data_IF_346014752066
#
_entry.id   IF_346014752066
#
_cell.length_a   1.000
_cell.length_b   1.000
_cell.length_c   1.000
_cell.angle_alpha   90.00
_cell.angle_beta   90.00
_cell.angle_gamma   90.00
#
_symmetry.space_group_name_H-M   'P 1'
#
loop_
_entity.id
_entity.type
_entity.pdbx_description
1 polymer ?
#
# COMPACT_ATOMS: atom_id res chain seq x y z
N UNK A 1 4.39 1.79 0.97
CA UNK A 1 5.82 0.87 1.64
C UNK A 1 5.53 -0.61 0.80
N UNK A 2 6.72 -1.02 0.35
CA UNK A 2 6.50 -2.22 -0.02
C UNK A 2 5.87 -3.42 0.90
N UNK A 3 5.07 -4.48 1.21
CA UNK A 3 5.04 -5.42 2.29
C UNK A 3 6.41 -6.17 2.35
N UNK A 4 6.78 -6.38 3.74
CA UNK A 4 7.64 -7.15 4.42
C UNK A 4 7.80 -8.35 4.49
N UNK A 5 9.04 -9.35 5.00
CA UNK A 5 8.65 -10.49 5.36
C UNK A 5 7.52 -10.60 6.52
N UNK A 6 7.49 -9.91 7.90
CA UNK A 6 6.54 -9.88 8.71
C UNK A 6 5.26 -9.91 8.41
N UNK A 7 4.59 -8.86 7.09
CA UNK A 7 3.33 -9.46 6.86
C UNK A 7 3.05 -10.27 5.57
N UNK A 8 4.18 -10.70 5.15
CA UNK A 8 4.06 -11.60 4.86
C UNK A 8 3.65 -13.21 5.33
N UNK A 9 4.38 -13.13 6.45
CA UNK A 9 4.60 -14.38 6.82
C UNK A 9 2.81 -14.59 8.15
N UNK A 10 2.40 -13.24 8.20
CA UNK A 10 1.31 -12.90 8.88
C UNK A 10 0.44 -13.54 8.17
N UNK A 11 0.08 -13.05 6.90
CA UNK A 11 -1.17 -12.85 6.27
C UNK A 11 -1.02 -14.75 5.40
N UNK A 12 0.05 -15.32 5.21
CA UNK A 12 0.26 -16.72 5.07
C UNK A 12 -0.20 -17.57 6.06
N UNK A 13 0.49 -17.29 7.65
CA UNK A 13 -0.18 -17.99 8.45
C UNK A 13 -1.57 -18.28 8.80
N UNK A 14 -2.30 -17.09 8.28
CA UNK A 14 -3.95 -16.70 8.93
C UNK A 14 -4.32 -17.84 7.77
N UNK A 15 -3.46 -18.26 6.25
CA UNK A 15 -4.63 -18.45 5.44
C UNK A 15 -4.29 -20.16 5.82
N UNK A 16 -3.30 -20.54 6.14
CA UNK A 16 -2.88 -21.71 7.27
C UNK A 16 -3.89 -22.22 7.97
N UNK A 17 -4.12 -21.64 9.19
CA UNK A 17 -4.73 -21.77 10.49
C UNK A 17 -6.15 -21.39 9.93
N UNK A 18 -6.85 -20.61 8.93
CA UNK A 18 -8.38 -20.74 8.64
C UNK A 18 -8.41 -22.34 8.12
N UNK A 19 -7.27 -22.44 6.58
CA UNK A 19 -7.37 -23.95 6.53
C UNK A 19 -7.40 -25.21 7.26
N UNK A 20 -7.07 -24.94 8.68
CA UNK A 20 -6.93 -25.84 10.06
C UNK A 20 -7.97 -25.67 10.66
N UNK A 21 -8.74 -24.39 10.52
CA UNK A 21 -10.23 -24.78 11.32
C UNK A 21 -11.10 -25.26 10.47
N UNK A 22 -11.17 -24.78 9.34
CA UNK A 22 -12.53 -25.56 8.29
C UNK A 22 -12.80 -26.08 8.03
N UNK A 23 -11.08 -27.13 7.46
CA UNK A 23 -11.13 -28.45 7.10
C UNK A 23 -11.07 -29.39 8.13
N UNK A 24 -10.00 -29.09 9.15
CA UNK A 24 -9.87 -30.61 10.00
C UNK A 24 -10.71 -30.22 11.19
N UNK A 25 -10.69 -29.11 11.21
CA UNK A 25 -11.76 -28.82 12.57
C UNK A 25 -13.15 -29.22 12.26
N UNK A 26 -13.40 -28.94 10.91
CA UNK A 26 -14.85 -29.24 10.62
C UNK A 26 -15.90 -27.98 10.85
N UNK A 27 -15.11 -26.75 11.32
CA UNK A 27 -16.23 -25.51 12.20
C UNK A 27 -16.40 -24.81 10.90
N UNK A 28 -17.29 -25.84 10.36
CA UNK A 28 -18.19 -25.16 9.44
C UNK A 28 -19.96 -25.68 9.46
N UNK A 29 -21.04 -24.34 9.30
CA UNK A 29 -22.28 -25.36 9.08
C UNK A 29 -22.81 -24.94 7.73
N UNK A 30 -23.17 -25.61 7.07
CA UNK A 30 -23.81 -26.00 5.38
C UNK A 30 -25.09 -25.90 5.33
N UNK A 31 -25.21 -25.76 3.76
CA UNK A 31 -26.98 -25.93 3.64
C UNK A 31 -27.72 -24.57 4.47
N UNK A 32 -26.84 -23.25 4.92
CA UNK A 32 -27.80 -22.68 4.80
C UNK A 32 -28.40 -21.71 3.81
N UNK A 33 -29.41 -21.26 3.36
CA UNK A 33 -29.82 -20.28 2.19
C UNK A 33 -30.08 -18.52 3.21
N UNK A 34 -28.81 -18.14 3.43
CA UNK A 34 -28.77 -16.68 3.70
C UNK A 34 -29.37 -15.56 2.86
N UNK A 35 -30.26 -14.80 3.65
CA UNK A 35 -31.04 -13.55 2.86
C UNK A 35 -30.20 -12.36 3.29
N UNK A 36 -29.62 -11.32 2.37
CA UNK A 36 -29.19 -10.33 2.66
C UNK A 36 -30.16 -8.85 2.45
N UNK A 37 -29.19 -8.13 3.86
CA UNK A 37 -30.49 -7.05 3.55
C UNK A 37 -29.79 -6.06 3.22
N UNK A 38 -30.05 -4.48 2.82
CA UNK A 38 -29.68 -3.68 2.95
C UNK A 38 -28.95 -2.88 3.96
N UNK A 39 -27.82 -2.37 4.34
CA UNK A 39 -27.67 -1.66 5.50
C UNK A 39 -26.55 0.03 4.78
N UNK A 40 -27.65 0.86 5.31
CA UNK A 40 -27.15 2.40 4.89
C UNK A 40 -25.63 2.71 5.56
N UNK A 41 -25.63 2.04 6.89
CA UNK A 41 -24.38 2.63 7.21
C UNK A 41 -23.05 1.50 6.97
N UNK A 42 -22.66 0.74 6.01
CA UNK A 42 -21.54 0.45 5.76
C UNK A 42 -20.33 0.67 6.04
N UNK A 43 -19.47 0.39 6.47
CA UNK A 43 -18.13 0.59 6.98
C UNK A 43 -17.48 0.19 5.71
N UNK A 44 -16.39 0.95 5.50
CA UNK A 44 -15.37 1.13 4.44
C UNK A 44 -16.39 0.53 2.98
N UNK A 45 -17.12 0.89 2.52
CA UNK A 45 -17.36 0.94 1.08
C UNK A 45 -17.89 2.02 0.68
N UNK A 46 -17.44 2.23 -0.78
CA UNK A 46 -17.17 3.61 -1.48
C UNK A 46 -18.81 4.21 -2.27
N UNK A 47 -18.73 5.46 -2.16
CA UNK A 47 -20.10 6.03 -2.37
C UNK A 47 -20.66 5.68 -3.80
N UNK A 48 -19.80 4.75 -4.98
CA UNK A 48 -20.04 4.10 -5.54
C UNK A 48 -20.74 2.60 -5.61
N UNK A 49 -20.42 1.87 -4.23
CA UNK A 49 -20.82 0.69 -3.85
C UNK A 49 -22.18 0.80 -3.01
N UNK A 50 -22.65 -0.05 -2.73
CA UNK A 50 -23.83 -0.42 -2.07
C UNK A 50 -24.04 -1.98 -1.41
N UNK A 51 -24.06 -1.72 0.09
CA UNK A 51 -23.75 -2.96 0.57
C UNK A 51 -24.70 -4.01 1.11
N UNK A 52 -25.13 -5.19 1.64
CA UNK A 52 -25.86 -6.09 1.76
C UNK A 52 -25.70 -6.81 2.88
N UNK A 53 -25.85 -6.97 4.21
CA UNK A 53 -25.62 -8.14 5.08
C UNK A 53 -26.20 -9.22 5.31
N UNK A 54 -25.69 -9.95 5.64
CA UNK A 54 -26.20 -11.77 6.20
C UNK A 54 -26.19 -11.39 7.38
N UNK A 55 -27.33 -12.35 8.30
CA UNK A 55 -27.32 -12.58 9.61
C UNK A 55 -25.73 -12.76 10.31
N UNK A 56 -25.03 -13.68 9.19
CA UNK A 56 -23.75 -14.53 10.29
C UNK A 56 -22.45 -13.19 9.40
N UNK A 57 -21.68 -13.69 9.89
CA UNK A 57 -20.18 -12.59 10.14
C UNK A 57 -19.47 -13.20 8.80
N UNK A 58 -18.84 -14.12 9.05
CA UNK A 58 -17.71 -15.12 8.00
C UNK A 58 -18.02 -16.26 7.31
N UNK A 59 -18.31 -16.48 6.47
CA UNK A 59 -18.40 -17.47 5.49
C UNK A 59 -17.41 -18.15 5.08
N UNK A 60 -17.50 -19.30 4.56
CA UNK A 60 -15.99 -20.15 4.13
C UNK A 60 -16.09 -19.61 2.65
N UNK A 61 -14.78 -19.37 2.34
CA UNK A 61 -14.04 -19.21 1.87
C UNK A 61 -13.16 -19.96 0.82
N UNK A 62 -13.01 -21.55 1.40
CA UNK A 62 -12.23 -22.30 0.96
C UNK A 62 -12.84 -23.74 1.25
N UNK A 63 -12.36 -24.63 -0.29
CA UNK A 63 -13.56 -25.76 -0.86
C UNK A 63 -14.20 -25.60 -2.21
N UNK A 64 -14.90 -26.84 -2.44
CA UNK A 64 -15.24 -27.03 -3.45
C UNK A 64 -16.78 -26.46 -3.80
N UNK A 65 -17.82 -26.31 -2.58
CA UNK A 65 -18.62 -26.16 -2.40
C UNK A 65 -18.69 -24.53 -2.11
N UNK A 66 -17.71 -23.77 -2.24
CA UNK A 66 -17.61 -22.21 -2.19
C UNK A 66 -18.74 -21.63 -3.06
N UNK A 67 -20.08 -20.70 -3.12
CA UNK A 67 -20.75 -19.89 -4.03
C UNK A 67 -19.78 -19.82 -4.77
N UNK A 68 -20.09 -19.10 -5.97
CA UNK A 68 -19.52 -18.23 -6.95
C UNK A 68 -20.70 -17.24 -7.53
N UNK A 69 -21.82 -16.93 -6.79
CA UNK A 69 -22.24 -16.07 -6.81
C UNK A 69 -24.27 -15.63 -5.63
N UNK A 70 -24.74 -15.03 -6.32
CA UNK A 70 -25.63 -14.94 -5.70
C UNK A 70 -26.90 -15.16 -6.51
N UNK A 71 -28.46 -15.37 -5.66
CA UNK A 71 -29.55 -15.21 -6.39
C UNK A 71 -30.16 -13.51 -6.18
N UNK A 72 -30.48 -12.49 -7.37
CA UNK A 72 -30.86 -11.23 -7.11
C UNK A 72 -32.17 -11.38 -7.60
N UNK A 73 -33.19 -10.75 -6.88
CA UNK A 73 -34.19 -10.51 -7.53
C UNK A 73 -34.76 -9.06 -8.05
N UNK A 74 -34.61 -8.69 -9.09
CA UNK A 74 -34.70 -7.79 -9.71
C UNK A 74 -36.58 -7.20 -10.42
N UNK A 75 -37.26 -8.33 -10.88
CA UNK A 75 -38.60 -8.17 -11.54
C UNK A 75 -39.65 -9.25 -11.14
N UNK A 76 -39.42 -9.82 -9.80
CA UNK A 76 -40.01 -11.20 -9.42
C UNK A 76 -39.67 -12.14 -10.33
N UNK A 77 -38.38 -12.56 -10.24
CA UNK A 77 -37.82 -13.36 -10.71
C UNK A 77 -36.21 -13.42 -10.21
N UNK A 78 -35.98 -14.65 -9.53
CA UNK A 78 -34.42 -14.77 -9.00
C UNK A 78 -33.70 -14.97 -9.72
N UNK A 79 -32.62 -14.14 -10.75
CA UNK A 79 -31.62 -14.61 -11.58
C UNK A 79 -30.32 -14.94 -10.51
N UNK A 80 -29.73 -15.91 -10.93
CA UNK A 80 -28.43 -15.93 -10.98
C UNK A 80 -27.38 -15.34 -11.33
N UNK A 81 -26.56 -14.35 -10.39
CA UNK A 81 -25.67 -13.89 -10.79
C UNK A 81 -24.09 -13.81 -10.37
N UNK A 82 -23.42 -14.23 -10.88
CA UNK A 82 -22.19 -14.75 -10.59
C UNK A 82 -21.29 -13.70 -10.17
N UNK A 83 -19.98 -13.86 -9.06
CA UNK A 83 -19.56 -12.73 -8.47
C UNK A 83 -18.19 -12.44 -9.81
N UNK A 84 -18.73 -11.02 -9.92
CA UNK A 84 -17.87 -10.59 -11.22
C UNK A 84 -17.43 -8.88 -10.83
N UNK A 85 -16.76 -8.44 -10.32
CA UNK A 85 -16.17 -7.04 -9.72
C UNK A 85 -15.87 -5.99 -10.63
N UNK A 86 -15.62 -6.46 -12.31
CA UNK A 86 -15.69 -5.56 -12.82
C UNK A 86 -16.63 -5.23 -14.04
N UNK A 87 -17.62 -6.02 -13.85
CA UNK A 87 -19.01 -5.98 -14.50
C UNK A 87 -19.93 -4.87 -14.03
N UNK A 88 -21.18 -4.60 -14.63
CA UNK A 88 -21.97 -3.48 -15.06
C UNK A 88 -22.60 -4.02 -12.98
N UNK A 89 -22.90 -5.10 -12.80
CA UNK A 89 -23.35 -5.54 -11.74
C UNK A 89 -22.30 -5.19 -10.20
N UNK A 90 -20.99 -5.78 -10.46
CA UNK A 90 -19.84 -5.36 -9.62
C UNK A 90 -19.93 -6.26 -8.55
N UNK A 91 -20.42 -7.42 -9.14
CA UNK A 91 -20.82 -8.30 -7.65
C UNK A 91 -19.29 -8.75 -6.55
N UNK A 92 -19.18 -8.29 -5.52
CA UNK A 92 -18.03 -9.23 -4.71
C UNK A 92 -18.87 -9.67 -3.84
N UNK A 93 -18.35 -10.69 -3.41
CA UNK A 93 -18.98 -11.25 -2.25
C UNK A 93 -17.77 -11.50 -1.04
N UNK A 94 -18.14 -10.72 -0.11
CA UNK A 94 -17.04 -10.37 0.76
C UNK A 94 -17.32 -11.28 2.24
N UNK A 95 -16.53 -12.48 2.06
CA UNK A 95 -16.48 -13.48 2.48
C UNK A 95 -16.26 -13.37 4.49
N UNK A 96 -15.22 -12.18 4.85
CA UNK A 96 -14.92 -11.75 5.71
C UNK A 96 -15.71 -11.04 6.71
N UNK A 97 -16.72 -10.27 5.86
CA UNK A 97 -17.88 -9.38 7.13
C UNK A 97 -19.68 -9.74 6.65
N UNK A 98 -19.15 -10.98 5.76
CA UNK A 98 -20.66 -12.00 5.43
C UNK A 98 -21.79 -11.05 4.84
N UNK A 99 -20.97 -10.18 4.02
CA UNK A 99 -21.64 -9.53 2.85
C UNK A 99 -21.74 -9.69 1.53
N UNK A 100 -22.36 -9.48 0.83
CA UNK A 100 -22.33 -9.02 -0.47
C UNK A 100 -22.86 -7.75 -0.83
N UNK A 101 -21.28 -6.70 -1.72
CA UNK A 101 -21.47 -5.62 -2.12
C UNK A 101 -21.55 -5.36 -3.76
N UNK A 102 -22.68 -4.87 -4.24
CA UNK A 102 -22.91 -4.33 -5.36
C UNK A 102 -22.75 -2.84 -5.94
N UNK A 103 -22.83 -2.74 -7.26
CA UNK A 103 -22.70 -1.15 -7.87
C UNK A 103 -23.33 -0.62 -7.33
N UNK A 104 -23.49 0.67 -6.92
CA UNK A 104 -24.66 1.76 -6.20
C UNK A 104 -25.96 1.34 -7.56
N UNK A 105 -25.46 1.85 -8.56
CA UNK A 105 -26.15 1.66 -9.81
C UNK A 105 -27.53 0.45 -9.93
N UNK A 106 -27.04 -0.56 -9.28
CA UNK A 106 -28.18 -1.46 -8.63
C UNK A 106 -29.05 -1.05 -7.88
N UNK A 107 -29.22 -0.37 -7.15
CA UNK A 107 -29.91 0.57 -6.11
C UNK A 107 -30.49 -0.33 -4.93
N UNK A 108 -31.16 0.03 -3.89
CA UNK A 108 -30.92 -0.61 -2.33
C UNK A 108 -31.75 -1.48 -2.08
N UNK A 109 -33.17 -1.69 -2.81
CA UNK A 109 -34.17 -2.36 -2.57
C UNK A 109 -34.28 -3.61 -3.27
N UNK A 110 -33.23 -4.33 -3.39
CA UNK A 110 -32.83 -5.84 -3.90
C UNK A 110 -33.48 -6.46 -2.86
N UNK A 111 -34.04 -7.84 -3.16
CA UNK A 111 -34.08 -9.13 -2.68
C UNK A 111 -32.60 -9.87 -2.92
N UNK A 112 -32.01 -10.01 -2.04
CA UNK A 112 -30.85 -11.04 -2.71
C UNK A 112 -30.84 -11.84 -1.68
N UNK A 113 -30.53 -13.88 -2.24
CA UNK A 113 -30.16 -14.62 -1.51
C UNK A 113 -29.28 -15.46 -1.84
N UNK A 114 -28.54 -16.22 -1.12
CA UNK A 114 -27.53 -17.53 -1.38
C UNK A 114 -27.73 -18.94 -0.55
N UNK A 115 -26.72 -19.54 -1.11
CA UNK A 115 -26.61 -21.10 -0.30
C UNK A 115 -25.27 -20.93 0.26
N UNK A 116 -25.00 -19.78 1.39
CA UNK A 116 -23.13 -19.82 1.91
C UNK A 116 -23.74 -20.83 3.11
N UNK A 117 -22.39 -21.69 3.12
CA UNK A 117 -22.03 -22.27 4.60
C UNK A 117 -20.93 -21.31 5.55
N UNK A 118 -21.37 -20.71 6.78
CA UNK A 118 -20.77 -20.07 7.49
C UNK A 118 -20.03 -21.06 8.54
N UNK A 119 -18.92 -20.35 9.07
CA UNK A 119 -17.73 -20.37 10.09
C UNK A 119 -18.71 -20.61 11.02
N UNK A 120 -18.37 -22.11 11.86
CA UNK A 120 -18.76 -21.54 13.40
C UNK A 120 -17.69 -21.18 14.52
N UNK A 121 -16.35 -21.30 14.13
CA UNK A 121 -15.35 -20.76 14.60
C UNK A 121 -14.60 -19.52 13.89
N UNK A 122 -14.98 -18.11 13.63
CA UNK A 122 -14.36 -17.57 12.89
C UNK A 122 -12.91 -17.22 13.50
N UNK A 123 -12.24 -16.32 12.69
CA UNK A 123 -11.02 -15.85 12.47
C UNK A 123 -10.56 -15.02 12.31
N UNK A 124 -10.05 -14.09 12.94
CA UNK A 124 -9.44 -12.59 12.48
C UNK A 124 -7.92 -12.55 12.74
N UNK A 125 -7.54 -11.58 11.73
CA UNK A 125 -6.25 -10.96 12.39
C UNK A 125 -6.22 -9.70 13.43
N UNK A 126 -5.62 -9.71 13.86
CA UNK A 126 -5.71 -8.43 15.58
C UNK A 126 -3.98 -8.02 15.02
N UNK A 127 -4.08 -6.58 15.37
CA UNK A 127 -2.83 -6.02 15.66
C UNK A 127 -2.55 -5.61 17.13
N UNK A 128 -3.82 -5.59 18.00
CA UNK A 128 -4.15 -5.01 19.34
C UNK A 128 -3.52 -6.32 20.18
N UNK A 129 -3.24 -6.05 21.67
CA UNK A 129 -2.28 -6.77 22.56
C UNK A 129 -3.86 -7.60 23.20
N UNK A 130 -3.82 -8.55 23.36
CA UNK A 130 -4.90 -9.41 24.34
C UNK A 130 -5.23 -8.70 25.26
N UNK A 131 -4.90 -7.85 25.88
CA UNK A 131 -5.34 -7.17 26.87
C UNK A 131 -6.71 -6.13 26.78
N UNK A 132 -5.79 -5.54 25.71
CA UNK A 132 -6.71 -4.80 24.72
C UNK A 132 -8.16 -5.02 24.10
N UNK A 133 -7.66 -6.66 23.60
CA UNK A 133 -8.99 -7.02 22.86
C UNK A 133 -9.48 -7.38 23.57
N UNK A 134 -9.30 -8.34 24.79
CA UNK A 134 -10.05 -8.58 25.89
C UNK A 134 -10.93 -7.80 27.03
N UNK A 135 -10.63 -6.51 27.03
CA UNK A 135 -10.99 -5.23 27.89
C UNK A 135 -11.90 -4.03 26.97
N UNK A 136 -11.48 -3.96 25.77
CA UNK A 136 -12.25 -2.86 24.73
C UNK A 136 -12.61 -3.61 23.97
N UNK A 137 -12.83 -4.62 23.45
CA UNK A 137 -13.90 -4.98 22.53
C UNK A 137 -14.86 -5.77 22.91
N UNK A 138 -15.94 -5.14 22.01
CA UNK A 138 -17.70 -5.81 22.47
C UNK A 138 -17.47 -6.62 21.73
N UNK A 139 -17.60 -8.12 22.19
CA UNK A 139 -18.06 -9.34 21.62
C UNK A 139 -19.42 -9.78 21.48
N UNK A 140 -19.68 -10.16 19.99
CA UNK A 140 -21.27 -10.82 19.96
C UNK A 140 -21.30 -11.77 19.91
N UNK A 141 -22.31 -12.42 20.50
CA UNK A 141 -22.28 -13.71 21.05
C UNK A 141 -23.53 -14.43 19.66
N UNK A 142 -23.02 -15.02 18.66
CA UNK A 142 -23.85 -15.93 17.49
C UNK A 142 -25.02 -16.58 17.96
N UNK A 143 -25.19 -17.10 19.09
CA UNK A 143 -26.40 -17.86 19.37
C UNK A 143 -27.15 -17.47 20.87
N UNK A 144 -26.85 -16.83 21.89
CA UNK A 144 -27.46 -16.64 23.25
C UNK A 144 -28.68 -15.41 23.18
N UNK A 145 -28.39 -14.73 22.54
CA UNK A 145 -29.26 -13.22 22.57
C UNK A 145 -29.79 -13.08 21.63
N UNK A 146 -30.31 -13.86 20.32
CA UNK A 146 -30.93 -13.82 18.81
C UNK A 146 -30.53 -12.97 18.34
N UNK A 147 -29.31 -12.09 18.68
CA UNK A 147 -28.86 -11.07 17.92
C UNK A 147 -27.69 -11.55 16.74
N UNK A 148 -28.27 -11.31 15.66
CA UNK A 148 -27.69 -11.36 14.49
C UNK A 148 -26.79 -10.40 14.16
N UNK A 149 -25.65 -10.67 13.54
CA UNK A 149 -24.82 -9.19 13.20
C UNK A 149 -25.44 -7.94 12.83
N UNK A 150 -26.51 -8.25 12.19
CA UNK A 150 -27.50 -7.23 11.77
C UNK A 150 -28.20 -6.71 12.43
N UNK A 151 -28.53 -7.02 13.94
CA UNK A 151 -29.20 -6.31 14.83
C UNK A 151 -28.20 -5.56 15.42
N UNK A 152 -26.68 -5.88 15.54
CA UNK A 152 -25.72 -4.96 16.19
C UNK A 152 -25.40 -3.84 15.49
N UNK A 153 -25.69 -3.70 14.37
CA UNK A 153 -25.74 -2.60 13.37
C UNK A 153 -26.36 -1.05 13.95
N UNK A 154 -26.40 -0.60 15.25
CA UNK A 154 -26.27 0.58 15.75
C UNK A 154 -25.12 1.70 15.34
N UNK A 155 -25.37 2.62 14.30
CA UNK A 155 -24.43 3.40 14.30
C UNK A 155 -23.00 3.34 14.73
N UNK A 156 -21.91 2.94 14.50
CA UNK A 156 -20.33 2.92 14.75
C UNK A 156 -19.83 3.84 15.79
N UNK A 157 -19.21 2.94 16.86
CA UNK A 157 -17.51 3.53 17.34
C UNK A 157 -17.05 2.41 17.44
N UNK A 158 -17.26 1.00 18.00
CA UNK A 158 -16.63 0.00 17.88
C UNK A 158 -16.24 -1.23 17.35
N UNK A 159 -15.02 -1.59 17.07
CA UNK A 159 -14.97 -3.15 16.74
C UNK A 159 -15.72 -3.99 17.15
N UNK A 160 -16.70 -4.40 16.62
CA UNK A 160 -17.49 -5.42 16.92
C UNK A 160 -16.88 -6.64 16.61
N UNK A 161 -17.21 -7.80 17.38
CA UNK A 161 -16.17 -9.31 16.69
C UNK A 161 -17.11 -10.31 17.04
N UNK A 162 -17.61 -11.22 16.61
CA UNK A 162 -18.73 -12.31 16.29
C UNK A 162 -17.63 -13.26 17.20
N UNK A 163 -18.33 -13.74 17.91
CA UNK A 163 -17.96 -15.19 18.34
C UNK A 163 -18.99 -16.04 18.48
N UNK A 164 -17.98 -17.58 18.58
CA UNK A 164 -16.77 -17.68 18.72
C UNK A 164 -16.13 -17.48 17.64
N UNK A 165 -14.31 -16.99 18.49
CA UNK A 165 -13.61 -16.53 17.36
C UNK A 165 -12.14 -17.04 18.20
N UNK A 166 -11.09 -16.72 16.66
CA UNK A 166 -9.59 -16.80 17.04
C UNK A 166 -8.91 -15.76 16.19
N UNK A 167 -8.25 -14.83 17.43
CA UNK A 167 -7.38 -13.66 16.76
C UNK A 167 -6.20 -13.67 16.70
N UNK A 168 -5.13 -13.58 15.52
CA UNK A 168 -4.12 -14.25 15.44
C UNK A 168 -3.40 -12.75 15.21
N UNK A 169 -2.55 -12.26 15.77
CA UNK A 169 -1.29 -11.46 16.12
C UNK A 169 0.07 -11.75 15.83
N UNK A 170 0.77 -10.77 15.58
CA UNK A 170 2.45 -11.10 15.26
C UNK A 170 2.57 -10.38 16.65
N UNK A 171 3.25 -11.35 17.69
CA UNK A 171 3.89 -10.61 18.48
C UNK A 171 5.69 -10.14 18.67
N UNK A 172 6.53 -11.31 17.76
CA UNK A 172 7.72 -10.96 18.05
C UNK A 172 8.68 -11.46 16.64
N UNK A 173 9.70 -10.84 16.46
CA UNK A 173 10.24 -11.47 15.50
C UNK A 173 12.17 -10.99 15.96
N UNK A 174 13.26 -12.26 15.63
CA UNK A 174 14.04 -12.01 15.67
C UNK A 174 15.26 -12.90 14.85
N UNK A 175 16.41 -12.18 14.37
CA UNK A 175 16.91 -13.50 13.51
C UNK A 175 18.38 -13.55 14.12
N UNK A 176 18.70 -15.06 14.33
CA UNK A 176 19.51 -15.54 14.80
C UNK A 176 20.54 -16.58 13.70
N UNK A 177 22.41 -15.99 13.90
CA UNK A 177 22.48 -16.69 12.95
C UNK A 177 22.45 -18.34 12.57
N UNK A 178 22.39 -18.40 11.88
CA UNK A 178 21.38 -20.06 11.34
C UNK A 178 22.81 -20.82 10.88
N UNK A 179 23.69 -20.29 9.68
CA UNK A 179 24.76 -21.20 8.83
C UNK A 179 25.64 -20.34 8.72
N UNK A 180 26.61 -20.73 7.68
CA UNK A 180 28.32 -19.80 6.79
C UNK A 180 27.03 -19.52 5.49
N UNK A 181 27.74 -17.94 5.50
CA UNK A 181 27.11 -17.34 4.24
C UNK A 181 26.05 -16.58 4.18
N UNK A 182 25.77 -16.07 5.57
CA UNK A 182 25.14 -14.71 5.91
C UNK A 182 23.60 -15.16 6.35
N UNK A 183 23.27 -16.63 6.23
CA UNK A 183 21.99 -16.99 6.78
C UNK A 183 21.77 -16.71 7.83
N UNK A 184 20.42 -16.15 7.80
CA UNK A 184 19.73 -16.31 9.56
C UNK A 184 18.43 -17.02 9.11
N UNK A 185 18.39 -17.75 11.12
CA UNK A 185 17.13 -18.19 11.03
C UNK A 185 16.16 -17.26 11.89
N UNK A 186 15.41 -16.68 10.87
CA UNK A 186 14.06 -15.53 11.60
C UNK A 186 13.52 -16.12 12.34
N UNK A 187 13.07 -16.59 13.63
CA UNK A 187 12.37 -17.09 14.79
C UNK A 187 11.18 -15.75 14.83
N UNK A 188 10.04 -15.96 14.51
CA UNK A 188 8.62 -15.35 15.13
C UNK A 188 7.94 -16.04 15.54
N UNK A 189 7.46 -15.27 16.55
CA UNK A 189 5.98 -16.00 17.56
C UNK A 189 4.81 -15.39 17.08
N UNK A 190 3.79 -16.06 16.40
CA UNK A 190 2.91 -15.48 16.22
C UNK A 190 2.00 -16.15 17.60
N UNK A 191 0.66 -15.61 18.16
CA UNK A 191 -0.13 -15.86 18.92
C UNK A 191 -1.44 -15.67 18.82
N UNK A 192 -2.48 -16.84 18.80
CA UNK A 192 -4.17 -16.91 18.86
C UNK A 192 -4.64 -16.79 20.21
N UNK A 193 -5.40 -15.99 20.09
CA UNK A 193 -6.33 -16.01 21.12
C UNK A 193 -7.45 -16.59 20.66
N UNK A 194 -7.86 -17.13 21.47
CA UNK A 194 -9.67 -18.26 21.10
C UNK A 194 -10.54 -17.60 22.07
N UNK A 195 -11.60 -17.21 21.85
CA UNK A 195 -12.81 -16.86 22.55
C UNK A 195 -13.84 -17.97 22.47
N UNK A 196 -14.38 -18.07 23.23
CA UNK A 196 -15.54 -19.39 22.69
C UNK A 196 -16.76 -18.69 23.98
N UNK A 197 -17.76 -19.65 23.42
CA UNK A 197 -18.82 -19.64 24.09
C UNK A 197 -18.67 -21.08 24.97
N UNK A 198 -18.39 -22.12 24.95
CA UNK A 198 -18.22 -23.18 25.50
C UNK A 198 -16.85 -23.72 25.59
N UNK A 199 -16.88 -24.96 26.42
CA UNK A 199 -15.28 -25.36 27.04
C UNK A 199 -15.34 -26.72 25.66
N UNK A 200 -16.56 -26.71 24.97
CA UNK A 200 -16.33 -28.34 24.19
C UNK A 200 -15.50 -27.28 22.63
N UNK A 201 -16.01 -26.16 22.23
CA UNK A 201 -15.37 -25.45 20.76
C UNK A 201 -13.90 -25.46 21.14
N UNK A 202 -13.87 -24.27 22.45
CA UNK A 202 -12.40 -23.96 23.14
C UNK A 202 -11.25 -25.08 23.25
N UNK A 203 -11.86 -26.56 24.17
CA UNK A 203 -10.74 -27.73 24.14
C UNK A 203 -10.21 -27.94 22.64
N UNK A 204 -11.58 -27.97 21.97
CA UNK A 204 -11.08 -28.47 20.17
C UNK A 204 -10.04 -27.70 19.65
N UNK A 205 -10.61 -26.80 19.62
CA UNK A 205 -9.65 -25.50 19.14
C UNK A 205 -8.29 -25.87 19.52
N UNK A 206 -8.42 -25.92 21.31
CA UNK A 206 -6.59 -26.03 21.49
C UNK A 206 -6.09 -27.43 20.95
N UNK A 207 -6.84 -28.42 21.19
CA UNK A 207 -6.29 -29.73 20.71
C UNK A 207 -5.54 -29.69 18.82
N UNK A 208 -6.89 -29.58 18.24
CA UNK A 208 -6.61 -28.71 17.45
C UNK A 208 -5.11 -28.32 16.64
N UNK A 209 -4.66 -27.42 17.27
CA UNK A 209 -3.56 -26.49 17.54
C UNK A 209 -2.45 -27.50 17.81
N UNK A 210 -2.30 -27.27 18.85
CA UNK A 210 -1.64 -28.39 19.80
C UNK A 210 -1.00 -29.52 18.88
N UNK A 211 -1.69 -30.25 18.11
CA UNK A 211 -1.41 -31.28 17.33
C UNK A 211 -1.13 -31.29 16.04
N UNK A 212 -0.96 -29.87 16.25
CA UNK A 212 -0.09 -28.93 14.55
C UNK A 212 1.16 -28.72 14.21
N UNK A 213 1.76 -29.25 15.15
CA UNK A 213 3.43 -29.09 15.13
C UNK A 213 4.02 -29.67 14.15
N UNK A 214 5.02 -29.59 13.81
CA UNK A 214 6.39 -29.18 12.74
C UNK A 214 6.00 -29.79 10.99
N UNK A 215 5.19 -28.40 11.03
CA UNK A 215 4.15 -28.34 10.15
C UNK A 215 5.01 -27.17 8.93
N UNK A 216 5.42 -27.16 7.85
CA UNK A 216 5.64 -26.50 6.86
C UNK A 216 4.68 -25.03 6.48
N UNK A 217 4.73 -24.09 6.72
CA UNK A 217 3.75 -22.98 6.36
C UNK A 217 4.60 -22.33 5.17
N UNK A 218 3.84 -22.57 3.77
CA UNK A 218 4.75 -21.54 2.32
C UNK A 218 4.11 -20.20 2.85
N UNK A 219 5.33 -19.18 2.64
CA UNK A 219 5.20 -17.78 2.32
C UNK A 219 4.43 -17.75 1.05
N UNK A 220 3.31 -17.08 1.20
CA UNK A 220 2.68 -16.67 0.04
C UNK A 220 2.74 -15.36 -0.54
N UNK A 221 3.41 -14.66 -1.81
CA UNK A 221 3.12 -13.31 -2.02
C UNK A 221 1.96 -12.82 -2.24
N UNK A 222 1.71 -11.64 -1.47
CA UNK A 222 0.19 -10.16 -1.60
C UNK A 222 -0.38 -10.52 -3.26
N UNK A 223 1.15 -10.79 -4.10
CA UNK A 223 -0.13 -11.03 -5.54
C UNK A 223 -0.52 -12.09 -5.75
N UNK A 224 -0.12 -13.16 -5.13
CA UNK A 224 -0.92 -14.65 -5.10
C UNK A 224 -2.00 -14.51 -4.00
N UNK A 225 -1.99 -13.65 -3.32
CA UNK A 225 -2.89 -13.70 -2.25
C UNK A 225 -4.53 -14.21 -2.68
N UNK A 226 -5.32 -14.87 -1.94
CA UNK A 226 -6.77 -15.51 -3.06
C UNK A 226 -7.60 -14.41 -3.03
N UNK A 227 -7.28 -13.55 -1.77
CA UNK A 227 -8.40 -11.97 -1.57
C UNK A 227 -8.32 -11.14 -1.87
N UNK A 228 -9.15 -10.49 -2.74
CA UNK A 228 -9.18 -9.11 -3.53
C UNK A 228 -9.62 -8.30 -2.38
N UNK A 229 -9.68 -6.88 -2.74
CA UNK A 229 -10.55 -5.76 -1.57
C UNK A 229 -11.91 -6.39 -1.02
N UNK A 230 -11.97 -6.08 -0.04
CA UNK A 230 -13.04 -5.93 0.63
C UNK A 230 -13.50 -7.92 1.33
N UNK A 231 -12.17 -8.89 1.09
CA UNK A 231 -11.87 -10.20 0.81
C UNK A 231 -13.18 -11.07 0.19
N UNK A 232 -13.20 -10.44 -0.82
CA UNK A 232 -13.57 -11.29 -2.08
C UNK A 232 -12.71 -11.97 -2.90
N UNK A 233 -13.17 -13.41 -3.22
CA UNK A 233 -12.02 -14.12 -4.20
C UNK A 233 -12.06 -14.08 -5.30
N UNK A 234 -10.81 -13.84 -5.44
CA UNK A 234 -9.70 -13.34 -6.98
C UNK A 234 -10.81 -14.73 -8.14
N UNK A 235 -9.55 -15.69 -7.54
CA UNK A 235 -10.35 -16.98 -7.96
C UNK A 235 -10.91 -17.87 -7.83
N UNK A 236 -12.25 -17.99 -7.97
CA UNK A 236 -13.13 -19.28 -7.02
C UNK A 236 -13.04 -20.18 -7.74
N UNK A 237 -13.28 -21.31 -7.59
CA UNK A 237 -13.54 -21.94 -6.41
C UNK A 237 -11.91 -21.41 -5.24
N UNK A 238 -11.42 -21.36 -4.65
CA UNK A 238 -10.35 -21.28 -3.36
C UNK A 238 -9.89 -22.82 -2.83
N UNK A 239 -9.05 -22.98 -2.73
CA UNK A 239 -8.55 -23.88 -1.80
C UNK A 239 -7.19 -24.23 -1.33
N UNK A 240 -6.86 -24.06 -0.66
CA UNK A 240 -5.68 -23.51 0.30
C UNK A 240 -5.11 -24.81 0.19
N UNK A 241 -5.29 -26.57 0.46
CA UNK A 241 -4.72 -27.60 -0.36
C UNK A 241 -4.07 -27.77 -1.44
N UNK A 242 -4.40 -27.39 -2.28
CA UNK A 242 -4.53 -26.94 -3.97
C UNK A 242 -2.75 -25.55 -3.75
N UNK A 243 -2.96 -24.71 -3.43
CA UNK A 243 -2.15 -23.85 -3.36
C UNK A 243 -0.85 -23.99 -2.43
N UNK A 244 -1.00 -24.55 -1.52
CA UNK A 244 -0.04 -25.20 -1.09
C UNK A 244 0.93 -26.04 -1.57
N UNK A 245 0.12 -26.94 -2.37
CA UNK A 245 0.98 -27.96 -2.88
C UNK A 245 1.69 -27.63 -4.44
N UNK A 246 1.07 -26.57 -4.83
CA UNK A 246 2.05 -25.57 -5.73
C UNK A 246 2.95 -25.03 -4.74
N UNK A 247 3.42 -24.46 -4.12
CA UNK A 247 3.72 -23.95 -3.60
C UNK A 247 5.25 -24.30 -3.29
N UNK A 248 5.05 -25.95 -2.04
CA UNK A 248 5.77 -26.39 -1.82
C UNK A 248 6.42 -26.94 -3.10
N UNK A 249 5.72 -27.62 -4.11
CA UNK A 249 6.53 -27.80 -5.88
C UNK A 249 7.32 -26.83 -6.10
N UNK A 250 7.20 -25.52 -5.61
CA UNK A 250 8.04 -24.62 -6.69
C UNK A 250 9.27 -24.34 -5.60
N UNK A 251 9.12 -25.20 -4.57
CA UNK A 251 10.24 -24.72 -3.62
C UNK A 251 9.85 -23.23 -2.60
N UNK A 252 9.06 -22.38 -2.54
CA UNK A 252 8.55 -21.29 -2.32
C UNK A 252 9.49 -21.45 -1.03
N UNK A 253 9.48 -20.37 -0.21
CA UNK A 253 10.43 -20.21 0.81
C UNK A 253 8.73 -20.36 1.91
N UNK A 254 9.00 -21.00 2.78
CA UNK A 254 8.59 -21.58 4.40
C UNK A 254 8.73 -21.04 5.84
N UNK A 255 7.92 -21.32 6.70
CA UNK A 255 8.20 -20.83 7.73
C UNK A 255 7.76 -22.63 8.54
N UNK A 256 8.72 -23.32 9.53
CA UNK A 256 8.39 -24.45 10.07
C UNK A 256 8.11 -24.09 11.53
N UNK A 257 6.82 -24.96 11.76
CA UNK A 257 6.21 -24.21 12.96
C UNK A 257 6.93 -25.47 13.75
N UNK A 258 8.06 -24.48 14.79
CA UNK A 258 8.68 -25.37 15.99
C UNK A 258 7.92 -26.05 16.82
N UNK A 259 7.16 -25.20 17.36
CA UNK A 259 6.54 -24.96 18.75
C UNK A 259 5.19 -24.90 18.72
N UNK A 260 4.39 -25.13 19.48
CA UNK A 260 3.09 -24.90 20.02
C UNK A 260 3.03 -24.96 21.25
N UNK A 261 2.32 -23.99 22.11
CA UNK A 261 1.66 -23.80 24.04
C UNK A 261 0.53 -23.58 23.46
N UNK A 262 -0.31 -23.84 24.46
CA UNK A 262 -2.00 -23.89 24.52
C UNK A 262 -1.96 -24.15 25.83
N UNK A 263 -2.85 -22.95 25.92
CA UNK A 263 -2.66 -22.94 27.79
C UNK A 263 -4.34 -21.98 27.76
N UNK A 264 -4.77 -21.77 28.77
CA UNK A 264 -6.53 -21.53 29.70
C UNK A 264 -6.62 -20.38 30.62
N UNK A 265 -7.26 -20.00 30.19
CA UNK A 265 -7.72 -18.78 31.43
C UNK A 265 -8.56 -19.46 32.02
N UNK A 266 -8.64 -19.72 33.88
CA UNK A 266 -9.17 -20.32 34.20
C UNK A 266 -10.51 -19.12 35.04
N UNK A 267 -11.48 -19.25 35.44
CA UNK A 267 -13.05 -18.29 35.47
C UNK A 267 -12.58 -17.30 36.85
N UNK A 268 -11.41 -17.45 37.85
CA UNK A 268 -11.44 -16.84 38.50
C UNK A 268 -10.71 -16.04 38.13
N UNK A 269 -9.87 -15.31 37.17
CA UNK A 269 -9.37 -14.51 36.29
C UNK A 269 -10.22 -13.87 35.39
N UNK A 270 -11.35 -14.63 34.80
CA UNK A 270 -12.59 -14.04 33.87
C UNK A 270 -13.17 -13.40 34.71
N UNK A 271 -13.68 -13.52 35.79
CA UNK A 271 -14.37 -12.47 36.72
C UNK A 271 -13.31 -11.26 37.15
N UNK A 272 -12.48 -10.77 36.83
CA UNK A 272 -11.60 -10.16 37.30
C UNK A 272 -11.67 -8.74 35.77
N UNK A 273 -11.85 -9.84 34.73
CA UNK A 273 -11.90 -9.17 33.33
C UNK A 273 -13.01 -8.25 32.92
N UNK A 274 -14.14 -8.37 33.40
CA UNK A 274 -15.75 -7.84 33.11
C UNK A 274 -15.53 -8.60 31.44
N UNK A 275 -15.39 -9.63 31.92
CA UNK A 275 -15.80 -10.60 30.61
C UNK A 275 -17.38 -10.70 30.71
N UNK A 276 -18.29 -10.74 29.37
CA UNK A 276 -19.72 -11.37 29.42
C UNK A 276 -19.80 -12.95 29.67
N UNK A 277 -20.44 -13.23 30.82
CA UNK A 277 -20.29 -13.72 31.90
C UNK A 277 -20.12 -15.30 31.62
N UNK A 278 -20.26 -16.07 30.46
CA UNK A 278 -20.54 -17.03 29.77
C UNK A 278 -19.25 -17.71 28.57
N UNK A 279 -18.38 -16.59 28.45
CA UNK A 279 -16.99 -16.58 27.88
C UNK A 279 -16.23 -17.38 28.11
N UNK A 280 -14.99 -18.77 27.55
CA UNK A 280 -14.23 -18.95 27.59
C UNK A 280 -12.91 -18.31 26.67
N UNK A 281 -11.79 -18.41 27.44
CA UNK A 281 -10.47 -17.73 26.54
C UNK A 281 -9.51 -19.16 26.85
N UNK A 282 -8.89 -19.17 25.66
CA UNK A 282 -7.47 -19.47 25.52
C UNK A 282 -6.45 -18.84 24.70
N UNK A 283 -5.65 -19.38 25.04
CA UNK A 283 -3.71 -19.01 24.20
C UNK A 283 -3.44 -19.75 23.66
N UNK A 284 -2.88 -19.62 22.22
CA UNK A 284 -2.46 -20.81 21.78
C UNK A 284 -1.06 -19.73 21.36
N UNK A 285 0.64 -20.04 21.61
CA UNK A 285 1.76 -19.62 21.27
C UNK A 285 2.44 -20.44 20.10
N UNK A 286 2.76 -19.97 18.51
CA UNK A 286 3.52 -20.54 17.73
C UNK A 286 4.33 -20.12 17.78
N UNK A 287 5.74 -21.02 17.72
CA UNK A 287 7.05 -20.31 17.19
C UNK A 287 7.01 -20.76 16.22
N UNK A 288 7.45 -20.18 15.46
CA UNK A 288 7.83 -20.33 13.77
C UNK A 288 9.34 -20.06 13.57
N UNK A 289 10.54 -21.47 12.95
CA UNK A 289 11.69 -20.84 12.63
C UNK A 289 11.56 -20.60 10.76
N UNK A 290 12.48 -19.81 10.55
CA UNK A 290 12.13 -19.21 8.78
C UNK A 290 13.65 -19.16 8.41
N UNK A 291 14.93 -20.34 7.63
CA UNK A 291 15.49 -19.91 7.20
C UNK A 291 15.72 -18.93 6.01
N UNK A 292 16.51 -17.84 6.21
CA UNK A 292 16.11 -17.22 5.19
C UNK A 292 17.76 -16.24 5.13
N UNK A 293 18.11 -15.40 4.03
CA UNK A 293 19.31 -14.38 3.76
C UNK A 293 18.40 -12.96 3.87
N UNK A 294 18.15 -12.55 5.16
CA UNK A 294 17.83 -11.04 5.16
C UNK A 294 18.74 -9.99 4.98
N UNK A 295 20.19 -10.45 5.30
CA UNK A 295 20.98 -9.70 4.93
C UNK A 295 20.95 -9.23 3.07
N UNK A 296 20.33 -8.50 2.91
CA UNK A 296 20.58 -7.60 1.52
C UNK A 296 21.78 -7.05 1.90
N UNK A 297 23.16 -7.37 1.19
CA UNK A 297 24.20 -6.62 1.60
C UNK A 297 23.80 -5.27 0.70
N UNK A 298 24.02 -4.26 1.32
CA UNK A 298 24.11 -2.82 0.72
C UNK A 298 25.19 -2.81 0.10
N UNK A 299 24.33 -3.39 -1.27
CA UNK A 299 24.86 -2.96 -2.62
C UNK A 299 24.79 -1.62 -2.77
N UNK A 300 25.73 -0.90 -3.11
CA UNK A 300 25.96 0.46 -3.72
C UNK A 300 24.95 0.62 -4.13
N UNK A 301 23.66 2.38 -3.97
CA UNK A 301 22.76 1.86 -4.76
C UNK A 301 23.22 1.99 -6.40
N UNK A 302 22.48 1.07 -6.80
CA UNK A 302 22.49 0.77 -8.32
C UNK A 302 21.41 2.00 -8.61
N UNK A 303 22.29 3.01 -8.97
CA UNK A 303 21.43 3.94 -9.84
C UNK A 303 20.95 3.37 -10.87
N UNK A 304 19.70 3.12 -10.55
CA UNK A 304 18.97 2.80 -12.39
C UNK A 304 19.82 3.97 -13.29
N UNK A 305 20.43 3.96 -14.22
CA UNK A 305 20.65 4.36 -15.48
C UNK A 305 19.37 5.80 -15.47
N UNK A 306 19.49 6.80 -15.21
CA UNK A 306 18.72 7.82 -15.30
C UNK A 306 17.60 7.80 -16.83
N UNK A 307 16.70 7.32 -17.00
CA UNK A 307 15.61 7.25 -18.04
C UNK A 307 16.49 7.73 -19.52
N UNK A 308 16.77 7.80 -20.68
CA UNK A 308 17.37 8.56 -21.68
C UNK A 308 16.74 9.65 -21.41
N UNK A 309 17.59 10.95 -21.15
CA UNK A 309 16.67 12.24 -21.21
C UNK A 309 16.44 12.20 -22.79
N UNK A 310 15.05 12.13 -22.97
CA UNK A 310 14.35 13.09 -24.41
C UNK A 310 15.38 14.51 -24.76
N UNK A 311 16.00 14.50 -26.10
CA UNK A 311 16.74 15.12 -26.59
C UNK A 311 16.43 16.31 -26.38
N UNK A 312 17.21 17.54 -25.58
CA UNK A 312 16.87 18.58 -25.50
C UNK A 312 16.40 19.58 -26.07
N UNK A 313 15.66 20.14 -26.29
CA UNK A 313 15.27 21.15 -28.18
C UNK A 313 16.32 22.04 -27.76
N UNK A 314 17.07 23.15 -28.88
CA UNK A 314 18.07 24.12 -28.66
C UNK A 314 17.32 25.07 -29.17
N UNK A 315 17.52 25.91 -28.34
CA UNK A 315 16.42 27.30 -28.77
C UNK A 315 17.74 28.25 -28.59
N UNK A 316 17.95 28.69 -30.43
CA UNK A 316 18.66 29.62 -30.41
C UNK A 316 18.20 31.17 -30.33
N UNK A 317 18.65 32.33 -29.82
CA UNK A 317 18.13 33.41 -30.04
C UNK A 317 19.09 34.58 -29.90
N UNK A 318 18.77 35.38 -31.42
CA UNK A 318 19.82 35.89 -32.20
C UNK A 318 19.08 37.47 -31.72
N UNK A 319 20.34 38.41 -31.32
CA UNK A 319 19.76 39.68 -30.90
C UNK A 319 20.84 40.97 -32.11
N UNK A 320 19.94 41.63 -32.46
CA UNK A 320 20.49 42.48 -33.65
C UNK A 320 20.00 43.89 -32.89
N UNK A 321 21.21 45.01 -32.91
CA UNK A 321 21.06 46.50 -32.50
C UNK A 321 21.83 46.87 -33.09
N UNK A 322 21.53 48.32 -33.57
CA UNK A 322 22.41 49.45 -34.40
C UNK A 322 23.25 50.14 -33.42
N UNK A 323 24.14 50.42 -34.31
CA UNK A 323 25.73 50.68 -33.98
C UNK A 323 25.72 52.42 -33.09
N UNK A 324 27.00 52.61 -32.20
CA UNK A 324 27.48 54.03 -32.04
C UNK A 324 26.92 54.37 -30.68
N UNK A 325 27.77 54.44 -29.33
CA UNK A 325 28.14 55.14 -28.44
C UNK A 325 29.90 55.52 -28.16
N UNK A 326 30.18 56.45 -28.05
CA UNK A 326 31.66 56.53 -27.63
C UNK A 326 31.64 57.11 -26.30
N UNK A 327 32.43 56.72 -25.01
CA UNK A 327 32.73 57.01 -23.90
C UNK A 327 33.97 57.58 -23.56
N UNK A 328 34.46 58.83 -23.48
CA UNK A 328 35.82 58.94 -22.66
C UNK A 328 35.41 59.09 -21.66
N UNK A 329 36.62 58.51 -20.99
CA UNK A 329 37.01 58.32 -19.60
C UNK A 329 38.84 59.15 -19.34
N UNK A 330 38.97 60.32 -18.64
CA UNK A 330 39.83 61.14 -18.60
C UNK A 330 40.82 59.86 -17.28
N UNK A 331 42.00 59.86 -17.41
CA UNK A 331 42.86 58.94 -16.57
C UNK A 331 43.24 59.43 -14.97
N UNK A 332 42.24 60.35 -14.41
CA UNK A 332 42.26 61.23 -13.42
C UNK A 332 40.83 61.33 -12.42
N UNK A 333 40.51 60.40 -11.94
CA UNK A 333 39.84 60.33 -10.23
C UNK A 333 39.19 58.78 -10.65
N UNK A 334 39.49 57.74 -9.73
CA UNK A 334 38.53 56.58 -9.04
C UNK A 334 38.20 57.89 -7.52
N UNK A 335 36.43 57.86 -7.57
CA UNK A 335 35.94 56.48 -7.27
C UNK A 335 34.70 56.27 -7.97
N UNK A 336 33.57 54.88 -8.10
CA UNK A 336 32.24 55.08 -7.84
C UNK A 336 31.56 55.63 -9.03
N UNK A 337 31.26 55.12 -10.05
CA UNK A 337 30.40 55.34 -10.71
C UNK A 337 30.12 54.20 -11.60
N UNK A 338 29.40 52.97 -10.89
CA UNK A 338 28.91 51.60 -11.84
C UNK A 338 27.41 52.11 -13.01
N UNK A 339 27.78 52.19 -14.39
CA UNK A 339 27.09 52.66 -15.43
C UNK A 339 26.00 51.53 -15.60
N UNK A 340 24.42 51.33 -16.12
CA UNK A 340 23.81 50.44 -16.87
C UNK A 340 23.18 50.79 -17.81
N UNK A 341 23.72 49.88 -18.80
CA UNK A 341 22.96 49.52 -20.02
C UNK A 341 22.01 48.63 -20.36
N UNK A 342 20.69 49.25 -20.16
CA UNK A 342 19.40 48.27 -20.60
C UNK A 342 19.08 47.95 -22.21
N UNK A 343 19.16 46.62 -22.44
CA UNK A 343 18.74 46.48 -23.60
C UNK A 343 17.19 46.14 -23.53
N UNK A 344 16.07 46.31 -24.95
CA UNK A 344 14.89 45.88 -24.26
C UNK A 344 14.79 44.60 -25.67
N UNK A 345 14.51 43.23 -25.18
CA UNK A 345 14.22 42.65 -25.97
C UNK A 345 13.13 42.60 -26.93
N UNK A 346 13.34 42.43 -28.55
CA UNK A 346 11.66 42.34 -28.93
C UNK A 346 11.25 40.88 -28.50
N UNK A 347 9.35 41.21 -28.28
CA UNK A 347 9.10 39.96 -27.83
C UNK A 347 8.52 39.18 -29.34
N UNK A 348 9.33 38.00 -29.03
CA UNK A 348 8.39 36.59 -29.56
C UNK A 348 9.05 35.20 -28.64
N UNK A 349 7.57 34.77 -28.02
CA UNK A 349 7.64 33.79 -27.59
C UNK A 349 7.46 34.34 -25.59
N UNK A 350 6.31 33.28 -24.84
CA UNK A 350 6.51 33.91 -23.38
C UNK A 350 7.29 32.92 -23.08
N UNK A 351 7.61 33.19 -22.19
CA UNK A 351 8.65 32.33 -20.75
C UNK A 351 7.32 32.28 -19.83
N UNK A 352 7.37 30.93 -19.04
CA UNK A 352 6.57 30.77 -17.83
C UNK A 352 7.35 31.57 -16.72
N UNK A 353 6.46 32.47 -16.11
CA UNK A 353 6.96 33.31 -14.78
C UNK A 353 6.63 32.72 -14.04
N UNK A 354 7.74 32.08 -13.10
CA UNK A 354 7.98 31.42 -11.53
C UNK A 354 9.21 31.70 -11.70
N UNK A 355 10.18 32.74 -10.74
CA UNK A 355 11.77 31.68 -9.54
C UNK A 355 12.68 32.30 -10.26
N UNK A 356 13.59 32.99 -9.45
CA UNK A 356 15.00 33.85 -10.13
C UNK A 356 15.55 32.30 -10.01
N UNK A 357 16.10 32.35 -11.54
CA UNK A 357 17.06 31.16 -12.08
C UNK A 357 18.21 31.58 -12.23
N UNK A 358 18.91 30.81 -11.94
CA UNK A 358 21.06 31.07 -11.92
C UNK A 358 20.96 30.47 -13.18
N UNK A 359 21.41 30.83 -14.20
CA UNK A 359 21.97 30.57 -14.97
C UNK A 359 23.55 30.70 -14.94
N UNK A 360 24.15 29.34 -15.78
CA UNK A 360 26.05 29.69 -15.99
C UNK A 360 26.32 29.53 -17.12
N UNK A 361 27.15 30.64 -17.72
CA UNK A 361 27.33 30.56 -19.47
C UNK A 361 28.72 30.17 -19.35
N UNK A 362 28.68 28.44 -20.03
CA UNK A 362 29.97 27.74 -19.96
C UNK A 362 31.03 29.00 -21.25
N UNK A 363 30.44 28.95 -22.27
CA UNK A 363 31.51 29.53 -23.08
C UNK A 363 30.86 30.68 -23.79
N UNK A 364 31.52 31.86 -24.28
CA UNK A 364 31.16 32.47 -25.12
C UNK A 364 32.18 32.55 -26.24
N UNK A 365 31.71 31.84 -27.53
CA UNK A 365 32.21 32.09 -28.91
C UNK A 365 31.82 33.57 -29.79
N UNK A 366 32.72 33.99 -29.93
CA UNK A 366 32.79 35.26 -30.96
C UNK A 366 33.23 34.84 -32.02
N UNK A 367 32.62 34.80 -33.55
CA UNK A 367 33.14 34.54 -34.27
C UNK A 367 33.85 35.78 -34.99
N UNK A 368 34.97 35.64 -35.11
CA UNK A 368 36.15 36.46 -35.28
C UNK A 368 36.21 36.99 -37.10
N UNK A 369 35.15 37.94 -37.26
CA UNK A 369 35.31 38.46 -38.81
C UNK A 369 36.06 39.59 -38.32
N UNK A 370 37.53 39.09 -38.21
CA UNK A 370 39.19 40.12 -38.28
C UNK A 370 38.67 41.30 -37.28
N UNK A 371 39.18 40.66 -35.74
CA UNK A 371 39.95 40.97 -34.84
C UNK A 371 41.65 40.37 -34.15
N UNK A 372 42.51 40.92 -34.39
CA UNK A 372 44.12 39.98 -34.04
C UNK A 372 44.22 40.99 -32.94
N UNK A 373 44.01 40.67 -31.96
CA UNK A 373 45.32 40.44 -30.64
C UNK A 373 45.08 39.38 -29.94
N UNK A 374 46.78 39.11 -28.95
CA UNK A 374 47.02 38.47 -28.18
C UNK A 374 46.94 38.92 -26.44
N UNK A 375 46.09 37.83 -26.33
CA UNK A 375 45.79 38.48 -24.37
C UNK A 375 44.66 37.49 -24.19
N UNK A 376 44.59 36.85 -23.32
CA UNK A 376 42.98 36.47 -22.78
C UNK A 376 41.65 37.40 -22.09
N UNK A 377 41.43 38.00 -22.94
CA UNK A 377 40.09 38.94 -21.73
C UNK A 377 39.19 37.74 -21.48
N UNK A 378 39.15 38.22 -19.71
CA UNK A 378 38.23 37.35 -18.91
C UNK A 378 37.00 38.34 -18.56
N UNK A 379 35.70 38.48 -19.50
CA UNK A 379 34.85 38.84 -19.77
C UNK A 379 34.06 38.05 -18.50
N UNK A 380 33.58 38.93 -17.29
CA UNK A 380 32.84 38.10 -16.30
C UNK A 380 31.45 39.23 -16.39
N UNK A 381 30.34 38.43 -16.87
CA UNK A 381 29.35 39.02 -17.47
C UNK A 381 28.00 38.83 -16.71
N UNK A 382 27.28 39.13 -15.77
CA UNK A 382 26.29 39.13 -15.18
C UNK A 382 25.03 39.32 -15.56
N UNK A 383 23.93 38.09 -15.29
CA UNK A 383 22.80 38.16 -16.01
C UNK A 383 21.61 38.36 -15.14
N UNK A 384 21.05 39.60 -14.71
CA UNK A 384 19.86 39.61 -13.79
C UNK A 384 18.63 39.34 -14.59
N UNK A 385 17.73 38.68 -14.22
CA UNK A 385 16.27 38.84 -15.07
C UNK A 385 15.57 39.44 -14.00
N UNK A 386 14.49 40.33 -14.37
CA UNK A 386 13.58 40.64 -13.45
C UNK A 386 12.26 40.83 -14.36
N UNK A 387 11.38 40.30 -14.40
CA UNK A 387 10.49 39.90 -15.59
C UNK A 387 10.62 39.66 -17.00
N UNK A 388 9.92 40.17 -17.91
CA UNK A 388 10.20 40.06 -19.04
C UNK A 388 11.60 40.82 -19.74
N UNK A 389 12.63 41.28 -18.78
CA UNK A 389 13.50 42.16 -18.77
C UNK A 389 15.26 41.94 -18.65
N UNK A 390 15.75 41.11 -19.44
CA UNK A 390 17.52 41.05 -19.07
C UNK A 390 18.01 42.49 -18.95
N UNK A 391 19.22 42.34 -18.00
CA UNK A 391 19.95 43.32 -17.69
C UNK A 391 21.62 42.28 -17.53
N UNK A 392 22.47 43.12 -18.13
CA UNK A 392 23.70 43.04 -18.65
C UNK A 392 24.56 43.88 -17.70
N UNK A 393 25.40 43.25 -17.07
CA UNK A 393 26.10 43.74 -16.47
C UNK A 393 27.72 43.33 -16.91
N UNK A 394 28.45 43.82 -17.68
CA UNK A 394 29.84 43.46 -17.98
C UNK A 394 30.79 44.65 -17.46
N UNK A 395 32.10 43.40 -16.70
CA UNK A 395 33.10 44.29 -15.88
C UNK A 395 34.19 44.51 -17.55
N UNK A 396 35.00 45.45 -17.97
CA UNK A 396 35.32 45.50 -18.71
C UNK A 396 36.91 46.14 -18.25
N UNK A 397 38.02 45.58 -18.67
CA UNK A 397 39.33 46.21 -18.16
C UNK A 397 40.03 46.66 -19.61
N UNK A 398 39.79 47.73 -19.77
CA UNK A 398 40.28 48.70 -20.70
C UNK A 398 41.62 48.62 -21.32
N UNK A 399 42.45 47.95 -22.38
CA UNK A 399 43.11 49.03 -23.04
C UNK A 399 42.21 49.18 -24.30
N UNK A 400 43.14 50.45 -24.30
CA UNK A 400 42.16 51.41 -25.48
C UNK A 400 42.31 50.92 -27.01
N UNK A 401 41.34 50.27 -27.34
CA UNK A 401 40.64 49.82 -29.03
C UNK A 401 39.79 50.21 -28.91
N UNK A 402 39.35 50.90 -30.58
CA UNK A 402 38.37 51.15 -30.97
C UNK A 402 37.73 49.65 -31.71
N UNK A 403 36.10 49.55 -31.88
CA UNK A 403 35.81 48.32 -32.19
C UNK A 403 35.02 48.70 -33.59
N UNK A 404 35.02 48.65 -34.33
CA UNK A 404 34.34 49.36 -35.81
C UNK A 404 32.94 47.86 -36.51
N UNK A 405 32.85 46.86 -35.78
CA UNK A 405 32.24 45.83 -35.96
C UNK A 405 30.98 45.00 -35.32
N UNK A 406 29.77 44.76 -36.04
CA UNK A 406 28.86 44.41 -34.78
C UNK A 406 29.06 42.89 -34.13
N UNK A 407 29.10 42.72 -32.86
CA UNK A 407 29.40 41.58 -32.19
C UNK A 407 28.24 40.72 -32.28
N UNK A 408 27.99 39.47 -33.12
CA UNK A 408 26.86 38.62 -33.11
C UNK A 408 27.01 37.63 -31.70
N UNK A 409 26.31 37.67 -30.31
CA UNK A 409 26.34 36.77 -29.40
C UNK A 409 25.58 35.21 -29.54
N UNK A 410 26.15 34.40 -29.26
CA UNK A 410 24.72 33.36 -29.19
C UNK A 410 24.76 32.67 -27.86
N UNK A 411 23.95 32.79 -27.31
CA UNK A 411 23.80 31.85 -25.77
C UNK A 411 23.32 30.86 -25.99
N UNK A 412 23.53 29.80 -25.19
CA UNK A 412 23.62 28.10 -25.09
C UNK A 412 22.72 28.05 -23.41
N UNK A 413 21.26 28.17 -23.51
CA UNK A 413 20.83 27.87 -22.25
C UNK A 413 19.95 26.50 -21.64
N UNK A 414 20.88 26.30 -21.09
CA UNK A 414 20.74 24.70 -20.36
C UNK A 414 19.59 25.28 -18.68
N UNK A 415 18.37 24.31 -18.89
CA UNK A 415 17.10 23.88 -18.16
C UNK A 415 17.82 23.28 -17.02
N UNK A 416 17.56 23.33 -15.94
CA UNK A 416 17.87 22.70 -14.95
C UNK A 416 16.80 22.40 -13.75
#
# INVERSE_FOLDING_TARGET
>A
MKPQFDQKLLSSFYLWLDDRVVRYGEAVESGINQQFYYSPNSIDISDNQVAYYSPDRQFVSQGYDVPSGVYINSTGKYDFVKQEPNDVTGLMIDHDQGRVILNSSMGTGLSISGDFSRKTMNTYITNESEEELLLNTDFLLADQDDETFLQSITGFSSLNYTVPAIFVSYNSSLNKPFALGGMQDTRSNIRAVVVANDNYALDSTLSLFRDSTEVCVPIIDYAEFPYGEHFHLKNPPFNYETLYKQKMQANAQYAFIEKITCSKLYDTSSSAINLPRNMRIGFIDFSLSTPRMPKIELGSPTLTPPAPVPPLDEVTVTITGPKQRYFYLDPGLWPENRGFTSFKLKENESLPSTNLSYFFVDEISTKPDSITSSAGMKLATFYLFEGNKLYVETEYNFGLYSLDASVDITFTLQYF
#
